data_IF_202152307725
#
_entry.id   IF_202152307725
#
_cell.length_a   1.000
_cell.length_b   1.000
_cell.length_c   1.000
_cell.angle_alpha   90.00
_cell.angle_beta   90.00
_cell.angle_gamma   90.00
#
_symmetry.space_group_name_H-M   'P 1'
#
loop_
_entity.id
_entity.type
_entity.pdbx_description
1 polymer ?
#
# COMPACT_ATOMS: atom_id res chain seq x y z
N UNK A 1 2.78 -5.61 -22.66
CA UNK A 1 2.25 -5.07 -21.30
C UNK A 1 2.58 -6.01 -20.36
N UNK A 2 3.13 -7.02 -20.25
CA UNK A 2 3.99 -7.54 -18.83
C UNK A 2 4.49 -6.43 -18.11
N UNK A 3 5.69 -5.72 -18.62
CA UNK A 3 6.22 -4.72 -17.87
C UNK A 3 5.49 -3.69 -16.56
N UNK A 4 4.41 -3.66 -17.08
CA UNK A 4 3.05 -2.66 -16.37
C UNK A 4 2.44 -3.49 -14.97
N UNK A 5 2.41 -4.54 -15.26
CA UNK A 5 1.86 -5.49 -14.52
C UNK A 5 3.03 -6.05 -12.86
N UNK A 6 4.30 -6.49 -13.75
CA UNK A 6 5.12 -6.11 -12.59
C UNK A 6 5.66 -4.73 -11.91
N UNK A 7 5.21 -3.64 -12.51
CA UNK A 7 5.82 -2.52 -11.77
C UNK A 7 4.03 -2.55 -10.74
N UNK A 8 2.84 -2.92 -11.08
CA UNK A 8 1.72 -2.78 -10.24
C UNK A 8 2.08 -3.67 -9.12
N UNK A 9 3.04 -4.71 -9.86
CA UNK A 9 2.72 -5.65 -7.83
C UNK A 9 3.63 -5.22 -7.26
N UNK A 10 4.51 -4.70 -7.76
CA UNK A 10 5.70 -3.82 -6.65
C UNK A 10 5.16 -2.70 -6.59
N UNK A 11 4.71 -1.76 -7.09
CA UNK A 11 4.15 -0.42 -6.30
C UNK A 11 2.81 -1.03 -4.68
N UNK A 12 2.02 -1.76 -5.80
CA UNK A 12 1.13 -2.84 -4.64
C UNK A 12 1.83 -3.14 -3.19
N UNK A 13 2.53 -3.80 -3.43
CA UNK A 13 3.64 -4.40 -2.27
C UNK A 13 4.39 -3.51 -1.86
N UNK A 14 4.88 -2.30 -1.88
CA UNK A 14 5.36 -0.74 -1.17
C UNK A 14 4.39 -0.66 -0.60
N UNK A 15 3.07 0.28 -1.24
CA UNK A 15 2.25 0.88 -0.97
C UNK A 15 0.99 -0.14 0.18
N UNK A 16 0.99 -1.16 0.18
CA UNK A 16 0.35 -2.67 1.23
C UNK A 16 1.11 -2.18 2.40
N UNK A 17 2.78 -2.31 2.03
CA UNK A 17 3.25 -2.39 3.53
C UNK A 17 3.50 -1.05 3.83
N UNK A 18 3.99 -0.30 3.56
CA UNK A 18 3.72 1.22 3.79
C UNK A 18 2.35 1.50 4.56
N UNK A 19 1.22 1.03 3.71
CA UNK A 19 0.13 1.25 4.64
C UNK A 19 -0.36 0.39 5.95
N UNK A 20 0.11 -0.36 5.96
CA UNK A 20 0.54 -1.53 7.18
C UNK A 20 1.17 -1.23 8.26
N UNK A 21 2.16 -0.43 7.70
CA UNK A 21 3.03 -0.07 8.60
C UNK A 21 2.36 1.29 9.50
N UNK A 22 1.56 2.10 8.73
CA UNK A 22 1.64 3.02 9.21
C UNK A 22 0.36 2.79 10.38
N UNK A 23 -0.68 1.52 9.91
CA UNK A 23 -1.56 1.56 10.39
C UNK A 23 -1.43 0.77 12.05
N UNK A 24 -0.28 -0.46 11.82
CA UNK A 24 0.27 -0.91 13.39
C UNK A 24 1.32 -0.17 13.76
N UNK A 25 2.10 0.65 13.09
CA UNK A 25 2.90 1.62 14.50
C UNK A 25 2.92 3.17 13.55
N UNK A 26 1.35 3.97 13.88
CA UNK A 26 1.41 5.08 13.65
C UNK A 26 2.84 5.70 13.82
N UNK A 27 3.23 5.49 14.94
CA UNK A 27 4.36 6.26 15.86
C UNK A 27 5.57 6.78 14.46
N UNK A 28 5.92 5.46 13.97
CA UNK A 28 6.98 5.15 13.31
C UNK A 28 7.21 6.02 11.79
N UNK A 29 5.37 5.66 11.25
CA UNK A 29 5.25 6.91 10.22
C UNK A 29 5.38 7.87 10.65
N UNK A 30 4.58 8.96 11.48
CA UNK A 30 4.79 10.05 12.14
C UNK A 30 6.06 10.50 12.20
N UNK A 31 7.15 9.34 12.71
CA UNK A 31 8.76 9.86 12.64
C UNK A 31 8.93 10.17 11.38
N UNK A 32 9.36 9.26 10.36
CA UNK A 32 9.73 9.65 9.41
C UNK A 32 9.08 10.40 8.29
N UNK A 33 7.84 10.73 8.55
CA UNK A 33 7.15 11.93 7.92
C UNK A 33 7.52 13.16 9.25
N UNK A 34 8.25 13.51 10.28
CA UNK A 34 8.41 14.67 10.71
C UNK A 34 7.36 15.34 11.54
N UNK A 35 6.48 14.77 11.43
CA UNK A 35 4.69 15.10 11.67
C UNK A 35 4.55 15.30 13.13
N UNK A 36 3.80 16.63 14.10
CA UNK A 36 3.72 17.19 15.24
C UNK A 36 2.64 16.17 15.41
N UNK A 37 3.02 16.06 17.39
CA UNK A 37 1.99 14.86 17.96
C UNK A 37 0.37 15.97 18.25
N UNK A 38 -0.24 15.56 17.47
CA UNK A 38 -1.49 15.93 17.46
C UNK A 38 -2.57 15.09 17.03
N UNK A 39 -3.60 15.25 17.57
CA UNK A 39 -4.78 14.08 17.78
C UNK A 39 -5.59 13.98 15.98
N UNK A 40 -5.33 15.04 15.52
CA UNK A 40 -5.89 15.08 14.24
C UNK A 40 -4.27 14.71 12.81
N UNK A 41 -3.60 14.72 13.78
CA UNK A 41 -2.08 13.92 12.72
C UNK A 41 -2.65 12.83 13.09
N UNK A 42 -2.89 11.89 14.06
CA UNK A 42 -3.25 10.84 14.24
C UNK A 42 -4.28 10.03 13.11
N UNK A 43 -5.62 10.65 13.40
CA UNK A 43 -6.25 10.68 12.64
C UNK A 43 -6.35 10.37 11.03
N UNK A 44 -6.05 11.29 10.45
CA UNK A 44 -5.15 11.67 9.29
C UNK A 44 -4.22 10.53 8.80
N UNK A 45 -3.24 10.64 9.82
CA UNK A 45 -2.31 9.06 9.36
C UNK A 45 -3.27 7.78 9.22
N UNK A 46 -3.93 7.30 10.18
CA UNK A 46 -4.83 6.15 10.37
C UNK A 46 -5.39 6.60 8.81
N UNK A 47 -6.43 7.44 8.11
CA UNK A 47 -7.00 7.48 6.77
C UNK A 47 -5.95 7.37 5.70
N UNK A 48 -4.66 7.92 5.28
CA UNK A 48 -3.78 7.10 4.62
C UNK A 48 -3.20 6.18 4.89
N UNK A 49 -2.89 5.08 5.69
CA UNK A 49 -2.70 4.08 6.09
C UNK A 49 -3.77 3.39 5.75
N UNK A 50 -5.12 3.39 5.56
CA UNK A 50 -6.08 2.49 4.91
C UNK A 50 -6.20 2.46 3.42
N UNK A 51 -5.68 3.69 3.41
CA UNK A 51 -6.08 4.34 1.94
C UNK A 51 -5.14 3.22 1.33
N UNK A 52 -3.65 3.73 1.32
CA UNK A 52 -2.55 3.34 1.12
C UNK A 52 -2.58 1.47 1.46
N UNK A 53 -3.05 1.18 2.04
CA UNK A 53 -3.10 -0.45 2.40
C UNK A 53 -4.54 -1.17 1.01
N UNK A 54 -5.49 -0.09 1.24
CA UNK A 54 -6.53 -0.49 0.29
C UNK A 54 -6.48 -0.70 -1.20
N UNK A 55 -5.25 0.12 -1.68
CA UNK A 55 -4.62 0.18 -2.59
C UNK A 55 -3.76 -0.93 -2.94
N UNK A 56 -2.66 -1.24 -1.91
CA UNK A 56 -2.24 -2.04 -2.37
C UNK A 56 -2.73 -3.47 -2.44
N UNK A 57 -4.15 -3.62 -1.52
CA UNK A 57 -4.94 -4.95 -1.99
C UNK A 57 -5.45 -4.96 -3.71
N UNK A 58 -5.50 -3.40 -3.65
CA UNK A 58 -6.50 -3.60 -5.08
C UNK A 58 -5.56 -3.65 -6.31
N UNK A 59 -4.24 -3.40 -5.99
CA UNK A 59 -3.41 -3.17 -7.13
C UNK A 59 -2.97 -4.59 -7.26
N UNK A 60 -2.54 -5.67 -5.60
CA UNK A 60 -1.93 -6.58 -6.07
C UNK A 60 -2.80 -7.61 -5.91
N UNK A 61 -4.39 -7.37 -5.86
CA UNK A 61 -5.59 -8.48 -6.21
C UNK A 61 -5.76 -8.43 -7.59
N UNK A 62 -5.70 -7.12 -7.90
CA UNK A 62 -5.97 -7.75 -9.39
C UNK A 62 -4.57 -8.24 -9.98
N UNK A 63 -3.45 -8.09 -10.15
CA UNK A 63 -2.34 -8.17 -10.40
C UNK A 63 -2.25 -9.83 -10.35
N UNK A 64 -2.63 -10.48 -9.49
CA UNK A 64 -2.64 -11.31 -9.20
C UNK A 64 -3.80 -12.49 -9.83
N UNK A 65 -4.75 -12.37 -9.92
CA UNK A 65 -6.32 -12.26 -10.64
C UNK A 65 -5.47 -12.24 -12.20
N UNK A 66 -5.22 -11.47 -12.60
CA UNK A 66 -4.91 -11.02 -14.04
C UNK A 66 -3.76 -12.67 -14.73
N UNK A 67 -2.91 -12.65 -13.55
CA UNK A 67 -1.89 -13.26 -13.84
C UNK A 67 -2.29 -15.00 -13.96
N UNK A 68 -3.12 -15.28 -12.65
CA UNK A 68 -3.89 -16.44 -12.86
C UNK A 68 -4.62 -16.59 -14.07
N UNK A 69 -6.02 -15.19 -14.47
CA UNK A 69 -6.22 -15.42 -15.59
C UNK A 69 -5.50 -15.54 -16.72
N UNK A 70 -4.84 -15.35 -17.26
CA UNK A 70 -3.77 -15.28 -18.23
C UNK A 70 -2.31 -16.53 -18.12
N UNK A 71 -2.76 -17.26 -17.64
CA UNK A 71 -2.10 -18.46 -17.14
C UNK A 71 -0.56 -18.26 -17.20
N UNK A 72 0.14 -17.18 -16.75
CA UNK A 72 1.27 -17.39 -15.72
C UNK A 72 2.07 -16.99 -17.14
N UNK A 73 1.63 -16.64 -18.52
CA UNK A 73 2.32 -16.53 -19.75
C UNK A 73 3.25 -15.10 -19.44
N UNK A 74 4.81 -15.74 -18.98
CA UNK A 74 5.81 -14.44 -19.09
C UNK A 74 6.36 -15.05 -20.77
#
# INVERSE_FOLDING_TARGET
MTRSIALMAGVAGVAGAAGLVTLVRPALARRALGLPEAEATLYALRIAGMMLFALGLFLGGFATVFTLATGGAW
#
